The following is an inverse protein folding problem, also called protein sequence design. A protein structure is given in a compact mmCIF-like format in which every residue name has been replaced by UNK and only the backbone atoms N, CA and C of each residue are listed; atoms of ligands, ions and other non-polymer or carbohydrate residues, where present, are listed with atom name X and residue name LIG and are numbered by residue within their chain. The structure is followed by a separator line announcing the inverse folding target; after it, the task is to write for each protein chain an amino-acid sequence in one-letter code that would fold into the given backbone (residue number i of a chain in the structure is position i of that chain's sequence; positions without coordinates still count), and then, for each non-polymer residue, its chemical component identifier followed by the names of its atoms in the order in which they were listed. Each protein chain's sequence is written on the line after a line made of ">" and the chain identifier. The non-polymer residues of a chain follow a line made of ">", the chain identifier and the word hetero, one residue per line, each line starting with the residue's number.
data_IF_962993324332
#
_entry.id   IF_962993324332
#
_cell.length_a   1.000
_cell.length_b   1.000
_cell.length_c   1.000
_cell.angle_alpha   90.00
_cell.angle_beta   90.00
_cell.angle_gamma   90.00
#
_symmetry.space_group_name_H-M   'P 1'
#
loop_
_entity.id
_entity.type
_entity.pdbx_description
1 polymer ?
#
# COMPACT_ATOMS: atom_id res chain seq x y z
N UNK A 1 14.93 -7.90 6.43
CA UNK A 1 13.42 -8.63 6.87
C UNK A 1 13.04 -9.46 6.51
N UNK A 2 12.40 -10.10 7.16
CA UNK A 2 11.74 -11.33 6.20
C UNK A 2 10.47 -10.90 5.35
N UNK A 3 10.13 -11.98 4.65
CA UNK A 3 8.92 -11.71 3.73
C UNK A 3 7.97 -11.40 4.27
N UNK A 4 7.79 -12.28 5.45
CA UNK A 4 6.70 -12.23 6.80
C UNK A 4 6.98 -11.11 7.07
N UNK A 5 7.50 -10.55 7.72
CA UNK A 5 7.79 -8.98 8.39
C UNK A 5 7.20 -7.65 7.11
N UNK A 6 8.09 -7.85 5.99
CA UNK A 6 7.54 -6.86 5.18
C UNK A 6 5.95 -6.95 4.91
N UNK A 7 5.32 -8.36 4.81
CA UNK A 7 4.16 -8.62 4.53
C UNK A 7 3.17 -7.89 5.66
N UNK A 8 3.41 -8.16 6.76
CA UNK A 8 2.92 -7.68 7.81
C UNK A 8 2.89 -6.20 8.01
N UNK A 9 3.69 -5.72 7.90
CA UNK A 9 4.46 -4.02 7.68
C UNK A 9 3.24 -3.75 6.62
N UNK A 10 3.51 -3.93 5.70
CA UNK A 10 2.47 -3.55 4.78
C UNK A 10 0.68 -3.45 4.86
N UNK A 11 0.36 -5.01 5.43
CA UNK A 11 -0.52 -4.87 5.86
C UNK A 11 -1.29 -4.15 6.65
N UNK A 12 -0.76 -3.79 8.26
CA UNK A 12 -0.82 -2.75 9.16
C UNK A 12 -1.09 -2.02 8.77
N UNK A 13 0.07 -0.89 7.48
CA UNK A 13 0.43 0.52 6.96
C UNK A 13 -1.32 0.70 6.30
N UNK A 14 -1.42 -0.28 5.30
CA UNK A 14 -2.55 -0.87 4.86
C UNK A 14 -3.87 -0.42 6.04
N UNK A 15 -4.20 -0.95 6.59
CA UNK A 15 -5.15 -1.03 7.71
C UNK A 15 -4.83 0.32 8.40
N UNK A 16 -4.28 1.22 8.77
CA UNK A 16 -4.26 1.94 8.96
C UNK A 16 -4.28 3.52 8.32
N UNK A 17 -3.74 3.15 7.34
CA UNK A 17 -4.25 4.31 5.45
C UNK A 17 -5.74 4.28 5.90
N UNK A 18 -6.69 2.94 5.70
CA UNK A 18 -7.91 2.99 5.36
C UNK A 18 -8.77 3.84 6.81
N UNK A 19 -7.95 3.58 7.49
CA UNK A 19 -9.18 3.67 8.85
C UNK A 19 -8.53 5.09 9.15
N UNK A 20 -7.59 6.08 8.63
CA UNK A 20 -7.53 7.14 8.46
C UNK A 20 -8.07 8.12 7.44
N UNK A 21 -8.21 7.48 6.12
CA UNK A 21 -9.15 8.05 5.22
C UNK A 21 -10.64 8.12 5.63
N UNK A 22 -10.96 7.13 6.33
CA UNK A 22 -12.27 6.75 6.36
C UNK A 22 -12.56 7.93 7.63
N UNK A 23 -12.30 8.41 8.85
CA UNK A 23 -12.01 9.49 9.46
C UNK A 23 -11.45 10.88 8.90
N UNK A 24 -10.85 10.62 8.13
CA UNK A 24 -10.28 12.40 7.55
C UNK A 24 -10.78 13.02 6.14
N UNK A 25 -11.46 11.95 5.19
CA UNK A 25 -11.96 12.07 4.38
C UNK A 25 -13.51 13.19 3.79
N UNK A 26 -14.04 12.90 5.51
CA UNK A 26 -15.35 13.10 5.34
C UNK A 26 -15.28 14.68 5.92
N UNK A 27 -14.29 14.98 6.43
CA UNK A 27 -13.78 16.15 7.20
C UNK A 27 -13.19 17.08 6.24
N UNK A 28 -13.05 16.92 4.94
CA UNK A 28 -12.50 17.42 3.87
C UNK A 28 -13.74 17.24 2.89
N UNK A 29 -14.47 17.19 2.94
CA UNK A 29 -15.63 16.66 1.78
C UNK A 29 -15.75 15.77 0.74
N UNK A 30 -14.59 15.00 0.99
CA UNK A 30 -13.89 13.70 0.15
C UNK A 30 -15.09 12.59 0.38
N UNK A 31 -16.23 12.51 -0.59
CA UNK A 31 -16.97 10.97 -0.47
C UNK A 31 -16.23 10.00 -1.71
N UNK A 32 -15.68 9.04 -1.06
CA UNK A 32 -15.42 7.71 -2.05
C UNK A 32 -15.80 6.75 -1.31
N UNK A 33 -16.51 5.32 -2.33
CA UNK A 33 -17.20 4.24 -1.18
C UNK A 33 -15.86 3.75 -0.44
N UNK A 34 -16.35 3.14 0.14
CA UNK A 34 -15.21 2.32 1.30
C UNK A 34 -14.29 1.32 -0.17
N UNK A 35 -15.22 0.66 -0.85
CA UNK A 35 -15.02 -0.33 -2.03
C UNK A 35 -13.74 0.49 -3.00
N UNK A 36 -13.92 1.78 -3.44
CA UNK A 36 -13.22 2.14 -4.60
C UNK A 36 -11.74 3.07 -3.37
N UNK A 37 -11.59 2.90 -2.29
CA UNK A 37 -10.78 3.51 -1.43
C UNK A 37 -9.94 2.22 -1.09
N UNK A 38 -10.79 1.13 -0.84
CA UNK A 38 -9.54 -0.77 -1.07
C UNK A 38 -9.08 -0.57 -2.04
N UNK A 39 -10.05 -0.46 -3.37
CA UNK A 39 -9.47 -0.85 -4.76
C UNK A 39 -8.26 0.06 -5.35
N UNK A 40 -8.19 1.28 -4.92
CA UNK A 40 -7.16 2.31 -5.23
C UNK A 40 -6.31 1.60 -4.20
N UNK A 41 -6.38 1.52 -2.86
CA UNK A 41 -5.56 1.09 -2.10
C UNK A 41 -4.81 -0.41 -1.98
N UNK A 42 -5.59 -1.36 -2.70
CA UNK A 42 -4.61 -2.72 -3.33
C UNK A 42 -3.58 -2.12 -4.79
N UNK A 43 -3.87 -1.25 -5.69
CA UNK A 43 -3.26 -0.67 -6.70
C UNK A 43 -2.19 0.00 -5.87
N UNK A 44 -1.97 0.66 -4.61
CA UNK A 44 -0.57 0.93 -4.18
C UNK A 44 0.05 -0.15 -3.74
N UNK A 45 -0.70 -1.22 -3.00
CA UNK A 45 0.06 -2.47 -2.57
C UNK A 45 1.09 -3.22 -3.55
N UNK A 46 0.39 -3.51 -5.09
CA UNK A 46 1.01 -4.08 -6.16
C UNK A 46 2.01 -3.12 -6.60
N UNK A 47 1.92 -1.95 -6.96
CA UNK A 47 2.63 -0.80 -7.20
C UNK A 47 3.96 -1.14 -6.51
N UNK A 48 3.83 -1.10 -4.93
CA UNK A 48 4.71 -0.53 -4.31
C UNK A 48 5.72 -1.96 -4.36
N UNK A 49 4.95 -3.27 -3.97
CA UNK A 49 5.84 -5.01 -4.28
C UNK A 49 6.40 -4.76 -5.99
N UNK A 50 6.14 -4.38 -6.51
CA UNK A 50 6.56 -4.40 -8.18
C UNK A 50 7.33 -3.05 -8.19
N UNK A 51 7.97 -2.35 -7.56
CA UNK A 51 8.90 -1.34 -7.83
C UNK A 51 10.15 -2.31 -6.44
N UNK A 52 9.72 -2.77 -5.50
CA UNK A 52 10.65 -3.43 -4.59
C UNK A 52 11.29 -4.56 -5.45
N UNK A 53 10.05 -5.24 -6.32
CA UNK A 53 11.22 -6.72 -7.26
C UNK A 53 11.76 -5.85 -8.25
N UNK A 54 11.42 -4.82 -9.17
CA UNK A 54 11.99 -4.42 -9.98
C UNK A 54 13.55 -3.68 -9.77
N UNK A 55 13.69 -2.95 -8.38
CA UNK A 55 14.49 -2.54 -8.00
C UNK A 55 15.92 -3.76 -7.13
N UNK A 56 15.40 -4.48 -6.56
CA UNK A 56 15.47 -6.29 -6.47
C UNK A 56 16.82 -6.60 -7.24
N UNK A 57 16.22 -6.47 -8.72
CA UNK A 57 16.25 -7.37 -9.57
C UNK A 57 17.41 -6.38 -10.51
N UNK A 58 17.15 -5.27 -10.29
CA UNK A 58 18.64 -4.11 -11.03
C UNK A 58 19.42 -4.22 -9.89
N UNK A 59 19.44 -4.23 -9.21
CA UNK A 59 20.96 -4.67 -8.33
C UNK A 59 21.29 -5.87 -8.70
N UNK A 60 20.43 -6.70 -8.83
CA UNK A 60 21.07 -7.97 -8.62
C UNK A 60 21.92 -7.71 -10.23
N UNK A 61 21.23 -7.29 -11.58
CA UNK A 61 22.10 -7.29 -12.40
C UNK A 61 23.24 -6.70 -12.56
N UNK A 62 23.73 -5.72 -11.59
CA UNK A 62 24.40 -4.52 -11.16
C UNK A 62 25.67 -5.34 -10.78
N UNK A 63 25.30 -6.24 -9.70
CA UNK A 63 26.48 -6.72 -8.83
C UNK A 63 26.88 -7.86 -9.88
#
# INVERSE_FOLDING_TARGET
>A
MSMVEAAANVVIGYGIAVATQVVVFPIFGIHITLADDLAIGLVFAVVSLARGFMLRRVFERLR
#
